data_IF_473141487224
#
_entry.id   IF_473141487224
#
_cell.length_a   1.000
_cell.length_b   1.000
_cell.length_c   1.000
_cell.angle_alpha   90.00
_cell.angle_beta   90.00
_cell.angle_gamma   90.00
#
_symmetry.space_group_name_H-M   'P 1'
#
loop_
_entity.id
_entity.type
_entity.pdbx_description
1 polymer ?
#
# COMPACT_ATOMS: atom_id res chain seq x y z
N UNK A 1 -2.83 -16.02 -11.95
CA UNK A 1 -3.14 -14.82 -10.60
C UNK A 1 -1.72 -13.78 -10.47
N UNK A 2 -0.77 -14.87 -10.07
CA UNK A 2 1.17 -14.12 -10.60
C UNK A 2 1.31 -13.05 -11.07
N UNK A 3 0.88 -13.23 -12.50
CA UNK A 3 1.13 -12.22 -13.62
C UNK A 3 0.43 -11.07 -13.56
N UNK A 4 -0.69 -11.50 -12.98
CA UNK A 4 -1.77 -9.56 -12.37
C UNK A 4 -1.15 -9.30 -11.15
N UNK A 5 -0.78 -9.50 -10.30
CA UNK A 5 0.27 -9.09 -9.18
C UNK A 5 1.10 -8.45 -9.84
N UNK A 6 2.36 -8.97 -10.69
CA UNK A 6 2.94 -8.80 -11.01
C UNK A 6 2.71 -7.04 -11.87
N UNK A 7 1.89 -7.88 -12.57
CA UNK A 7 1.58 -6.07 -13.18
C UNK A 7 1.21 -5.02 -12.83
N UNK A 8 0.06 -5.29 -11.94
CA UNK A 8 0.26 -4.09 -10.24
C UNK A 8 0.99 -3.54 -9.74
N UNK A 9 1.89 -4.30 -9.06
CA UNK A 9 2.94 -3.44 -8.75
C UNK A 9 3.50 -3.23 -9.29
N UNK A 10 4.56 -3.75 -11.00
CA UNK A 10 5.02 -2.88 -12.01
C UNK A 10 4.06 -1.30 -12.38
N UNK A 11 3.05 -1.38 -12.33
CA UNK A 11 2.34 -0.11 -12.27
C UNK A 11 2.04 1.13 -10.95
N UNK A 12 2.14 0.88 -10.11
CA UNK A 12 2.34 0.61 -8.82
C UNK A 12 3.78 1.99 -8.53
N UNK A 13 5.19 1.05 -8.58
CA UNK A 13 6.15 1.38 -8.88
C UNK A 13 6.40 2.97 -10.11
N UNK A 14 5.44 2.56 -11.26
CA UNK A 14 5.77 3.36 -12.18
C UNK A 14 5.46 5.10 -12.04
N UNK A 15 4.81 4.73 -10.84
CA UNK A 15 4.09 6.25 -10.24
C UNK A 15 5.00 6.73 -8.84
N UNK A 16 6.01 5.92 -8.95
CA UNK A 16 6.91 6.24 -7.37
C UNK A 16 8.07 7.14 -7.58
N UNK A 17 8.58 8.30 -7.40
CA UNK A 17 9.78 9.09 -7.30
C UNK A 17 11.21 8.15 -7.80
N UNK A 18 11.02 6.67 -6.61
CA UNK A 18 11.95 5.82 -6.87
C UNK A 18 11.32 4.63 -7.22
N UNK A 19 10.73 4.58 -8.29
CA UNK A 19 10.51 2.77 -8.82
C UNK A 19 10.98 1.43 -8.41
N UNK A 20 12.15 1.85 -8.06
CA UNK A 20 13.14 0.40 -7.82
C UNK A 20 12.77 0.24 -5.74
N UNK A 21 13.35 1.48 -5.61
CA UNK A 21 12.45 1.60 -3.88
C UNK A 21 11.38 0.94 -3.32
N UNK A 22 10.53 1.64 -4.74
CA UNK A 22 8.71 1.42 -4.31
C UNK A 22 8.83 -0.27 -4.15
N UNK A 23 9.55 -0.87 -5.32
CA UNK A 23 9.84 -2.62 -5.32
C UNK A 23 10.07 -2.85 -4.17
N UNK A 24 11.33 -2.68 -3.80
CA UNK A 24 12.19 -3.10 -2.85
C UNK A 24 11.28 -3.25 -1.53
N UNK A 25 10.57 -2.47 -1.35
CA UNK A 25 9.89 -2.06 0.27
C UNK A 25 8.25 -2.85 -0.42
N UNK A 26 8.19 -3.42 -1.30
CA UNK A 26 6.42 -3.81 -1.27
C UNK A 26 6.99 -5.37 -1.11
N UNK A 27 8.11 -5.72 -1.42
CA UNK A 27 8.71 -7.29 -1.65
C UNK A 27 9.18 -7.22 0.23
N UNK A 28 9.08 -6.46 0.86
CA UNK A 28 10.01 -6.41 2.04
C UNK A 28 9.22 -7.30 2.89
N UNK A 29 9.60 -8.24 3.70
CA UNK A 29 8.82 -9.08 4.48
C UNK A 29 8.39 -7.94 6.10
N UNK A 30 8.78 -7.03 5.71
CA UNK A 30 8.76 -6.47 7.81
C UNK A 30 7.34 -5.69 7.42
N UNK A 31 6.51 -6.08 7.83
CA UNK A 31 5.32 -4.89 8.48
C UNK A 31 5.06 -4.15 7.67
N UNK A 32 4.56 -2.64 8.54
CA UNK A 32 3.83 -1.64 7.43
C UNK A 32 4.28 -0.92 7.35
N UNK A 33 4.68 -0.27 5.78
CA UNK A 33 5.12 0.68 5.13
C UNK A 33 4.65 1.57 4.24
N UNK A 34 4.70 3.17 4.15
CA UNK A 34 4.06 3.41 2.99
C UNK A 34 5.29 3.51 2.52
N UNK A 35 4.97 3.90 0.74
CA UNK A 35 5.38 3.98 -0.38
C UNK A 35 5.06 5.15 -1.04
N UNK A 36 6.08 6.01 -1.01
CA UNK A 36 6.11 7.30 -1.48
C UNK A 36 5.86 7.57 -3.29
N UNK A 37 4.56 7.08 -3.51
CA UNK A 37 4.20 7.12 -4.99
C UNK A 37 3.61 8.19 -5.68
N UNK A 38 4.65 9.07 -5.12
CA UNK A 38 4.50 10.85 -5.16
C UNK A 38 4.66 11.19 -6.15
N UNK A 39 3.08 11.21 -6.71
CA UNK A 39 2.30 12.26 -7.99
C UNK A 39 1.31 12.13 -7.60
N UNK A 40 0.61 11.00 -7.69
CA UNK A 40 -1.06 10.30 -7.14
C UNK A 40 -1.57 10.20 -5.82
N UNK A 41 -0.86 9.87 -5.59
CA UNK A 41 -1.23 9.01 -4.17
C UNK A 41 0.11 8.30 -3.61
N UNK A 42 0.24 8.35 -1.97
CA UNK A 42 1.05 7.43 -1.67
C UNK A 42 0.07 6.07 -1.21
N UNK A 43 1.07 5.13 -0.98
CA UNK A 43 0.96 3.59 -0.40
C UNK A 43 1.11 3.47 0.88
N UNK A 44 0.12 3.21 1.74
CA UNK A 44 0.09 1.95 2.43
C UNK A 44 0.41 0.95 2.18
N UNK A 45 1.19 -0.32 2.72
CA UNK A 45 1.24 -1.62 2.53
C UNK A 45 1.20 -2.17 4.06
N UNK A 46 0.20 -3.15 4.27
CA UNK A 46 -0.01 -3.44 4.81
C UNK A 46 -0.64 -4.76 5.04
N UNK A 47 0.07 -5.88 6.22
CA UNK A 47 0.05 -7.35 6.52
C UNK A 47 -1.45 -7.78 6.66
N UNK A 48 -1.87 -8.73 5.85
CA UNK A 48 -3.06 -9.11 5.56
C UNK A 48 -3.59 -9.21 6.61
N UNK A 49 -3.01 -9.87 7.72
CA UNK A 49 -3.81 -9.93 9.25
C UNK A 49 -4.23 -8.59 9.99
N UNK A 50 -3.30 -7.31 9.67
CA UNK A 50 -3.92 -6.35 9.77
C UNK A 50 -4.71 -5.24 9.11
N UNK A 51 -4.87 -5.48 7.82
CA UNK A 51 -5.45 -5.08 6.61
C UNK A 51 -6.86 -5.22 6.94
N UNK A 52 -7.27 -6.17 6.79
CA UNK A 52 -8.70 -7.35 7.06
C UNK A 52 -8.96 -6.16 8.18
N UNK A 53 -9.14 -6.24 9.22
CA UNK A 53 -9.62 -5.87 10.31
C UNK A 53 -9.90 -4.28 10.66
N UNK A 54 -8.51 -3.48 9.41
CA UNK A 54 -8.58 -2.04 9.08
C UNK A 54 -9.67 -1.66 8.03
N UNK A 55 -9.22 -2.62 7.44
CA UNK A 55 -10.90 -2.64 6.59
C UNK A 55 -12.07 -2.17 6.86
N UNK A 56 -12.73 -3.55 7.35
CA UNK A 56 -13.67 -3.45 8.45
C UNK A 56 -14.16 -2.21 8.61
N UNK A 57 -12.87 -1.79 10.09
CA UNK A 57 -13.19 -0.58 10.91
C UNK A 57 -13.33 0.51 9.80
N UNK A 58 -12.86 0.75 8.84
CA UNK A 58 -12.79 1.41 7.47
C UNK A 58 -14.11 1.14 6.82
N UNK A 59 -14.92 0.57 6.49
CA UNK A 59 -15.98 0.04 5.83
C UNK A 59 -17.22 0.72 6.94
N UNK A 60 -17.13 0.49 8.15
CA UNK A 60 -18.25 1.45 9.09
C UNK A 60 -18.23 2.42 8.80
N UNK A 61 -17.31 3.64 8.80
CA UNK A 61 -17.47 4.54 9.12
C UNK A 61 -18.52 5.42 7.66
N UNK A 62 -19.43 6.02 7.93
CA UNK A 62 -20.12 6.85 6.69
C UNK A 62 -20.16 7.54 5.77
N UNK A 63 -18.47 7.69 5.30
CA UNK A 63 -17.82 7.74 4.35
C UNK A 63 -17.36 7.22 3.01
N UNK A 64 -17.57 7.18 1.78
CA UNK A 64 -16.65 6.36 1.00
C UNK A 64 -15.54 5.95 1.47
N UNK A 65 -15.10 4.42 1.27
CA UNK A 65 -13.88 4.34 1.85
C UNK A 65 -12.86 4.77 0.48
N UNK A 66 -11.19 5.12 0.53
CA UNK A 66 -10.57 5.17 -0.57
C UNK A 66 -10.35 3.71 -1.27
N UNK A 67 -9.59 3.98 -2.33
CA UNK A 67 -9.22 2.74 -2.89
C UNK A 67 -8.24 1.83 -2.01
N UNK A 68 -8.83 0.50 -1.96
CA UNK A 68 -7.30 -0.47 -2.07
C UNK A 68 -7.21 -1.57 -2.49
N UNK A 69 -5.79 -2.06 -2.53
CA UNK A 69 -5.32 -2.98 -3.64
C UNK A 69 -5.01 -3.73 -2.44
N UNK A 70 -5.49 -5.75 -3.15
CA UNK A 70 -4.88 -6.32 -2.18
C UNK A 70 -4.08 -7.58 -3.18
N UNK A 71 -2.82 -7.79 -2.39
CA UNK A 71 -1.85 -8.62 -3.19
C UNK A 71 -2.02 -10.11 -2.42
N UNK A 72 -2.96 -11.00 -2.94
CA UNK A 72 -3.03 -12.25 -2.29
C UNK A 72 -2.19 -12.98 -2.66
N UNK A 73 -0.57 -12.79 -3.37
CA UNK A 73 0.51 -13.66 -3.31
C UNK A 73 0.88 -12.95 -2.75
N UNK A 74 1.41 -11.96 -2.18
CA UNK A 74 2.48 -11.52 -1.00
C UNK A 74 1.42 -11.54 -0.13
N UNK A 75 -0.03 -11.48 0.61
CA UNK A 75 -0.63 -11.63 1.79
C UNK A 75 -0.53 -10.32 2.00
N UNK A 76 -0.87 -9.47 1.61
CA UNK A 76 -1.14 -7.69 1.74
C UNK A 76 -1.92 -6.75 1.24
N UNK A 77 -2.62 -6.02 1.94
CA UNK A 77 -3.43 -5.25 1.48
C UNK A 77 -2.82 -3.26 0.86
N UNK A 78 -2.81 -2.78 0.00
CA UNK A 78 -2.28 -1.55 -0.35
C UNK A 78 -3.22 -0.25 0.17
N UNK A 79 -3.51 0.34 0.58
CA UNK A 79 -4.18 1.39 0.74
C UNK A 79 -3.51 3.10 -0.23
N UNK A 80 -4.64 3.58 -0.44
CA UNK A 80 -4.04 4.62 -1.54
C UNK A 80 -4.54 5.56 -0.51
N UNK A 81 -3.25 6.71 -0.23
CA UNK A 81 -3.63 7.66 0.38
C UNK A 81 -3.71 9.09 -0.37
N UNK A 82 -3.73 9.94 -0.12
CA UNK A 82 -3.47 11.65 -0.39
C UNK A 82 -2.04 11.68 -0.11
N UNK A 83 -1.33 12.07 -1.35
CA UNK A 83 -0.07 12.69 -1.22
C UNK A 83 0.46 13.67 -0.27
N UNK A 84 0.91 13.52 0.81
CA UNK A 84 2.01 14.02 1.90
C UNK A 84 3.14 13.83 1.75
N UNK A 85 3.23 14.78 0.80
CA UNK A 85 5.16 15.20 0.94
C UNK A 85 5.94 15.03 2.52
N UNK A 86 5.18 15.83 3.42
CA UNK A 86 5.81 16.55 4.35
C UNK A 86 5.26 15.33 5.66
N UNK A 87 4.35 14.32 5.31
CA UNK A 87 4.14 13.53 6.62
C UNK A 87 5.20 12.11 6.42
N UNK A 88 5.20 11.86 7.50
CA UNK A 88 6.12 10.94 8.36
C UNK A 88 4.87 9.32 8.71
N UNK A 89 5.14 8.17 8.28
CA UNK A 89 4.58 7.08 8.81
C UNK A 89 5.57 7.05 10.21
N UNK A 90 4.86 7.00 11.09
CA UNK A 90 5.45 6.56 12.56
C UNK A 90 5.39 4.78 12.62
N UNK A 91 4.63 4.32 12.55
CA UNK A 91 4.43 2.44 12.40
C UNK A 91 4.81 1.59 11.53
N UNK A 92 6.21 2.18 10.78
CA UNK A 92 7.01 1.32 10.22
C UNK A 92 7.18 0.16 10.87
N UNK A 93 7.01 -1.02 10.82
CA UNK A 93 7.38 -2.36 11.01
C UNK A 93 6.72 -2.97 11.94
N UNK A 94 4.93 -2.57 12.64
CA UNK A 94 4.09 -2.83 13.10
C UNK A 94 3.40 -3.78 12.23
#
# INVERSE_FOLDING_TARGET
MRTVSRQAVEWLSAAATDPRECKRQWHSEGGTAVLGCGRFWDVLSVPEELAVPALEALLGIPQPPGPALVDTAARRVAFFLPPDPEGRWIGSGI
#
